data_IF_693060307385
#
_entry.id   IF_693060307385
#
_cell.length_a   1.000
_cell.length_b   1.000
_cell.length_c   1.000
_cell.angle_alpha   90.00
_cell.angle_beta   90.00
_cell.angle_gamma   90.00
#
_symmetry.space_group_name_H-M   'P 1'
#
loop_
_entity.id
_entity.type
_entity.pdbx_description
1 polymer ?
#
# COMPACT_ATOMS: atom_id res chain seq x y z
N UNK A 1 40.27 17.86 6.84
CA UNK A 1 39.57 17.41 7.37
C UNK A 1 38.42 18.12 6.31
N UNK A 2 37.57 17.51 5.87
CA UNK A 2 36.87 18.14 4.72
C UNK A 2 35.36 17.76 5.25
N UNK A 3 34.45 18.74 5.83
CA UNK A 3 33.30 18.97 6.04
C UNK A 3 32.40 18.54 4.92
N UNK A 4 31.81 17.54 4.51
CA UNK A 4 30.86 17.20 3.72
C UNK A 4 29.52 18.06 3.97
N UNK A 5 29.31 19.21 3.19
CA UNK A 5 28.38 20.31 3.75
C UNK A 5 26.94 19.42 2.70
N UNK A 6 26.22 19.33 4.09
CA UNK A 6 24.63 18.35 3.97
C UNK A 6 23.91 19.47 2.97
N UNK A 7 23.64 19.50 2.03
CA UNK A 7 23.02 19.96 1.22
C UNK A 7 21.31 19.95 1.57
N UNK A 8 20.93 21.03 2.65
CA UNK A 8 19.92 21.80 2.63
C UNK A 8 18.73 21.18 2.01
N UNK A 9 17.44 20.62 2.34
CA UNK A 9 16.22 20.51 1.46
C UNK A 9 15.58 21.90 0.37
N UNK A 10 15.82 21.85 -0.79
CA UNK A 10 15.20 23.40 -1.12
C UNK A 10 13.93 23.86 -0.73
N UNK A 11 13.69 25.11 -0.54
CA UNK A 11 12.64 25.42 0.57
C UNK A 11 11.47 25.79 0.23
N UNK A 12 11.06 25.23 -0.51
CA UNK A 12 9.60 25.40 -1.26
C UNK A 12 8.97 23.54 -0.63
N UNK A 13 10.00 22.52 -0.62
CA UNK A 13 9.11 21.26 0.01
C UNK A 13 8.58 21.47 1.38
N UNK A 14 9.06 22.54 2.27
CA UNK A 14 9.37 21.99 3.54
C UNK A 14 7.94 22.99 4.03
N UNK A 15 7.67 24.23 3.47
CA UNK A 15 5.93 24.60 3.93
C UNK A 15 5.10 24.14 2.84
N UNK A 16 5.06 23.25 1.89
CA UNK A 16 4.13 21.99 1.39
C UNK A 16 3.62 20.86 2.31
N UNK A 17 4.40 20.56 3.79
CA UNK A 17 4.35 19.27 4.39
C UNK A 17 2.83 19.54 5.18
N UNK A 18 2.77 20.63 6.22
CA UNK A 18 1.61 20.58 7.00
C UNK A 18 0.32 20.81 5.96
N UNK A 19 0.36 21.36 4.78
CA UNK A 19 -0.53 21.01 3.92
C UNK A 19 -1.13 19.91 4.15
N UNK A 20 -0.13 19.32 3.15
CA UNK A 20 0.10 17.98 2.94
C UNK A 20 -0.65 16.50 3.67
N UNK A 21 -0.16 17.04 4.95
CA UNK A 21 -0.53 16.43 6.42
C UNK A 21 -1.86 16.69 5.99
N UNK A 22 -2.50 18.04 6.83
CA UNK A 22 -3.96 18.15 6.83
C UNK A 22 -4.94 17.96 5.67
N UNK A 23 -4.17 17.39 4.33
CA UNK A 23 -5.47 16.95 3.51
C UNK A 23 -5.15 15.36 3.64
N UNK A 24 -4.65 14.58 3.98
CA UNK A 24 -4.59 13.29 4.25
C UNK A 24 -5.43 13.10 5.73
N UNK A 25 -5.12 14.16 6.55
CA UNK A 25 -6.10 13.65 7.72
C UNK A 25 -7.37 14.01 7.52
N UNK A 26 -7.58 14.73 6.39
CA UNK A 26 -8.84 15.79 5.79
C UNK A 26 -9.72 14.67 4.64
N UNK A 27 -8.62 13.82 4.55
CA UNK A 27 -9.29 12.65 3.50
C UNK A 27 -9.84 11.72 4.16
N UNK A 28 -8.78 11.50 5.05
CA UNK A 28 -8.93 9.86 5.98
C UNK A 28 -10.28 10.33 7.46
N UNK A 29 -10.32 11.71 7.61
CA UNK A 29 -11.88 11.80 8.28
C UNK A 29 -12.93 12.59 7.60
N UNK A 30 -12.96 12.35 6.32
CA UNK A 30 -13.74 13.11 5.25
C UNK A 30 -15.48 11.89 5.45
N UNK A 31 -14.81 10.69 5.64
CA UNK A 31 -16.11 9.65 5.51
C UNK A 31 -16.86 9.31 6.80
N UNK A 32 -15.92 9.87 7.88
CA UNK A 32 -16.97 10.26 9.47
C UNK A 32 -17.67 11.25 9.49
N UNK A 33 -17.13 12.27 8.92
CA UNK A 33 -17.59 14.02 9.09
C UNK A 33 -18.54 13.51 8.05
N UNK A 34 -18.94 13.11 6.48
CA UNK A 34 -20.13 12.77 6.06
C UNK A 34 -21.11 12.35 6.98
N UNK A 35 -20.46 10.28 7.62
CA UNK A 35 -21.55 9.99 8.01
C UNK A 35 -22.54 11.19 9.11
N UNK A 36 -21.51 11.54 10.11
CA UNK A 36 -22.07 12.16 11.18
C UNK A 36 -23.26 13.32 10.70
N UNK A 37 -22.45 14.00 9.39
CA UNK A 37 -23.89 15.05 9.00
C UNK A 37 -24.81 14.65 8.10
N UNK A 38 -24.55 13.08 7.68
CA UNK A 38 -25.98 12.58 7.20
C UNK A 38 -27.07 11.89 8.40
N UNK A 39 -26.30 11.34 9.49
CA UNK A 39 -26.86 11.24 10.95
C UNK A 39 -27.77 12.46 11.26
N UNK A 40 -27.14 13.40 11.51
CA UNK A 40 -27.88 15.04 11.97
C UNK A 40 -29.09 15.04 10.85
N UNK A 41 -28.79 15.28 9.45
CA UNK A 41 -29.48 15.45 8.69
C UNK A 41 -31.11 14.08 8.42
N UNK A 42 -30.78 12.81 8.88
CA UNK A 42 -31.76 12.03 9.12
C UNK A 42 -31.74 11.45 7.37
N UNK A 43 -30.80 11.54 6.77
CA UNK A 43 -29.97 11.83 5.64
C UNK A 43 -29.32 9.95 5.32
N UNK A 44 -29.50 8.87 6.40
CA UNK A 44 -29.27 7.88 5.99
C UNK A 44 -30.00 7.53 5.52
N UNK A 45 -29.88 6.34 3.96
CA UNK A 45 -31.10 5.13 3.66
C UNK A 45 -31.38 4.82 4.44
N UNK A 46 -33.03 4.07 4.13
CA UNK A 46 -33.75 3.00 4.88
C UNK A 46 -32.71 1.71 5.56
N UNK A 47 -31.82 1.92 5.46
CA UNK A 47 -31.00 0.73 6.73
C UNK A 47 -29.45 1.87 6.53
N UNK A 48 -29.39 2.71 7.79
CA UNK A 48 -28.32 2.94 8.00
C UNK A 48 -26.99 2.13 8.52
N UNK A 49 -27.46 1.17 9.37
CA UNK A 49 -26.33 0.08 9.25
C UNK A 49 -25.67 -0.61 8.22
N UNK A 50 -26.63 -1.28 7.15
CA UNK A 50 -25.76 -1.24 5.79
C UNK A 50 -25.13 -0.55 5.60
N UNK A 51 -26.09 0.98 5.10
CA UNK A 51 -24.69 2.27 4.50
C UNK A 51 -23.61 2.15 5.23
N UNK A 52 -23.40 2.28 6.73
CA UNK A 52 -22.00 2.23 7.56
C UNK A 52 -21.31 1.16 7.37
N UNK A 53 -21.95 0.03 7.16
CA UNK A 53 -20.98 -1.27 6.86
C UNK A 53 -20.30 -1.33 5.00
N UNK A 54 -21.06 -1.03 4.16
CA UNK A 54 -20.72 -0.40 3.15
C UNK A 54 -19.79 0.11 2.90
N UNK A 55 -19.96 1.81 3.23
CA UNK A 55 -19.12 3.17 3.46
C UNK A 55 -17.91 2.80 3.60
N UNK A 56 -17.99 1.97 5.04
CA UNK A 56 -16.48 1.92 5.90
C UNK A 56 -15.64 0.69 4.59
N UNK A 57 -16.19 -0.04 4.25
CA UNK A 57 -15.44 -0.92 3.87
C UNK A 57 -14.82 -0.51 2.12
N UNK A 58 -15.48 0.32 1.21
CA UNK A 58 -15.10 1.28 0.41
C UNK A 58 -14.10 2.34 0.88
N UNK A 59 -13.78 2.79 1.87
CA UNK A 59 -13.25 3.85 2.14
C UNK A 59 -11.49 3.01 2.37
N UNK A 60 -11.88 1.91 3.13
CA UNK A 60 -10.62 1.00 3.67
C UNK A 60 -9.82 0.60 2.47
N UNK A 61 -10.62 0.47 0.93
CA UNK A 61 -10.21 0.03 -0.22
C UNK A 61 -9.92 1.13 -1.10
N UNK A 62 -9.92 2.33 -0.63
CA UNK A 62 -9.40 2.98 -1.45
C UNK A 62 -8.50 4.06 -0.93
N UNK A 63 -8.41 4.16 0.46
CA UNK A 63 -7.34 4.36 1.24
C UNK A 63 -5.82 3.80 0.92
N UNK A 64 -6.31 2.27 0.93
CA UNK A 64 -5.57 1.52 1.10
C UNK A 64 -5.01 1.29 -0.61
N UNK A 65 -5.69 1.47 -1.98
CA UNK A 65 -4.91 1.98 -2.63
C UNK A 65 -4.40 3.58 -3.36
N UNK A 66 -4.78 4.42 -2.78
CA UNK A 66 -3.68 5.69 -2.50
C UNK A 66 -2.48 5.57 -1.78
N UNK A 67 -2.45 4.48 -0.86
CA UNK A 67 -1.13 3.84 -0.85
C UNK A 67 -0.39 3.34 -1.59
N UNK A 68 -1.00 2.16 -2.09
CA UNK A 68 0.16 1.75 -2.95
C UNK A 68 0.03 2.68 -4.30
N UNK A 69 -0.39 3.89 -4.16
CA UNK A 69 -0.10 4.47 -5.54
C UNK A 69 1.05 5.57 -5.21
N UNK A 70 0.93 6.17 -3.88
CA UNK A 70 2.55 6.83 -3.13
C UNK A 70 3.64 5.90 -3.88
N UNK A 71 4.03 4.75 -4.25
CA UNK A 71 5.05 4.38 -4.91
C UNK A 71 5.13 4.70 -6.65
N UNK A 72 4.78 4.59 -7.43
CA UNK A 72 4.01 5.03 -9.05
C UNK A 72 4.28 6.93 -8.75
N UNK A 73 3.42 7.26 -7.97
CA UNK A 73 3.97 8.74 -8.13
C UNK A 73 4.75 9.47 -7.62
N UNK A 74 5.88 8.64 -7.10
CA UNK A 74 6.83 9.26 -6.26
C UNK A 74 8.21 9.13 -7.68
N UNK A 75 7.79 7.56 -8.64
CA UNK A 75 8.74 7.28 -9.56
C UNK A 75 8.39 8.08 -10.89
N UNK A 76 7.47 8.56 -11.36
CA UNK A 76 7.14 9.85 -12.18
C UNK A 76 7.17 11.19 -11.42
N UNK A 77 7.20 11.65 -10.18
CA UNK A 77 7.44 13.03 -9.81
C UNK A 77 8.72 13.22 -9.05
N UNK A 78 9.31 11.89 -9.19
CA UNK A 78 11.23 12.29 -8.22
C UNK A 78 11.03 12.22 -7.09
N UNK A 79 9.69 12.70 -6.43
CA UNK A 79 9.29 13.46 -5.37
C UNK A 79 8.96 12.35 -3.62
N UNK A 80 10.82 12.00 -3.45
CA UNK A 80 10.72 11.06 -2.04
C UNK A 80 9.77 11.71 -0.84
N UNK A 81 9.31 13.08 -0.84
CA UNK A 81 8.79 13.37 -0.17
C UNK A 81 7.51 12.90 0.16
N UNK A 82 6.67 12.19 -0.64
CA UNK A 82 5.73 11.59 -0.62
C UNK A 82 5.29 9.97 0.24
N UNK A 83 6.44 9.39 0.65
CA UNK A 83 6.72 8.06 0.95
C UNK A 83 6.43 8.14 2.87
N UNK A 84 6.93 9.27 3.13
CA UNK A 84 6.19 9.24 4.43
C UNK A 84 4.85 9.04 4.92
N UNK A 85 4.28 9.86 3.95
CA UNK A 85 2.49 9.88 3.66
C UNK A 85 2.22 8.76 3.77
N UNK A 86 2.92 7.93 3.33
CA UNK A 86 1.91 6.45 2.52
C UNK A 86 1.84 5.59 4.17
N UNK A 87 2.42 5.74 5.08
CA UNK A 87 2.42 5.11 6.32
C UNK A 87 0.99 5.39 6.96
N UNK A 88 0.58 6.86 7.10
CA UNK A 88 -0.82 7.47 7.21
C UNK A 88 -1.52 7.08 6.50
N UNK A 89 -1.94 6.84 5.46
CA UNK A 89 -2.26 5.87 4.53
C UNK A 89 -2.88 4.61 4.53
N UNK A 90 -2.03 4.18 5.01
CA UNK A 90 -1.83 2.53 5.34
C UNK A 90 -2.66 2.63 6.46
N UNK A 91 -2.81 3.22 7.76
CA UNK A 91 -2.93 3.40 9.00
C UNK A 91 -4.68 3.80 9.07
N UNK A 92 -4.81 4.71 8.19
CA UNK A 92 -6.64 5.14 7.88
C UNK A 92 -6.92 4.04 7.39
N UNK A 93 -6.55 3.21 6.20
CA UNK A 93 -6.79 1.96 5.58
C UNK A 93 -7.24 1.08 6.66
N UNK A 94 -6.25 0.67 7.55
CA UNK A 94 -6.61 0.03 8.45
C UNK A 94 -7.50 0.13 9.19
N UNK A 95 -8.01 1.47 9.95
CA UNK A 95 -8.63 1.93 11.00
C UNK A 95 -10.60 1.95 10.09
N UNK A 96 -10.22 2.07 8.78
CA UNK A 96 -11.47 1.81 8.34
C UNK A 96 -11.71 0.32 8.28
N UNK A 97 -11.16 -0.57 7.86
CA UNK A 97 -11.03 -1.88 7.69
C UNK A 97 -11.43 -2.28 9.32
N UNK A 98 -10.94 -1.58 10.44
CA UNK A 98 -11.63 -2.19 11.18
C UNK A 98 -12.76 -1.44 12.26
N UNK A 99 -13.18 -0.50 11.69
CA UNK A 99 -14.52 -0.05 11.75
C UNK A 99 -15.46 -1.00 11.07
N UNK A 100 -15.26 -1.73 9.61
CA UNK A 100 -15.81 -2.24 8.70
C UNK A 100 -16.07 -3.70 10.01
N UNK A 101 -15.19 -4.14 9.92
CA UNK A 101 -15.45 -5.72 10.84
C UNK A 101 -16.02 -5.32 12.31
N UNK A 102 -16.04 -4.66 13.15
CA UNK A 102 -16.77 -4.36 13.80
C UNK A 102 -18.06 -3.84 13.62
N UNK A 103 -18.84 -3.41 12.43
CA UNK A 103 -20.02 -3.08 12.27
C UNK A 103 -20.23 -4.09 11.22
N UNK A 104 -19.66 -5.09 10.88
CA UNK A 104 -20.31 -6.55 10.36
C UNK A 104 -20.48 -7.57 12.19
N UNK A 105 -19.33 -7.52 13.13
CA UNK A 105 -19.32 -8.31 13.83
C UNK A 105 -20.88 -7.50 15.28
N UNK A 106 -20.98 -6.17 15.14
CA UNK A 106 -21.47 -5.83 16.26
C UNK A 106 -23.60 -5.91 15.73
N UNK A 107 -23.82 -5.12 13.73
CA UNK A 107 -24.84 -5.17 13.32
C UNK A 107 -25.54 -6.66 12.82
N UNK A 108 -24.46 -6.81 11.89
CA UNK A 108 -24.56 -8.18 11.27
C UNK A 108 -24.63 -9.93 12.09
N UNK A 109 -23.72 -9.64 13.49
CA UNK A 109 -23.75 -11.11 13.78
C UNK A 109 -24.48 -10.45 15.16
N UNK A 110 -24.65 -9.74 15.86
CA UNK A 110 -25.01 -9.65 16.89
C UNK A 110 -23.82 -9.38 18.30
N UNK A 111 -22.61 -9.46 18.15
CA UNK A 111 -21.54 -9.52 18.87
C UNK A 111 -21.79 -11.24 19.52
N UNK A 112 -21.94 -11.95 18.34
CA UNK A 112 -22.37 -13.80 19.33
C UNK A 112 -20.87 -14.62 18.15
N UNK A 113 -19.84 -14.87 18.76
CA UNK A 113 -18.77 -15.95 18.72
C UNK A 113 -19.16 -16.79 17.98
N UNK A 114 -20.42 -17.35 17.84
CA UNK A 114 -20.93 -18.60 17.46
C UNK A 114 -21.52 -18.50 15.76
N UNK A 115 -22.00 -17.10 15.81
CA UNK A 115 -22.77 -17.08 14.71
C UNK A 115 -21.17 -16.45 13.86
N UNK A 116 -20.69 -15.09 14.36
CA UNK A 116 -19.52 -15.39 13.41
C UNK A 116 -18.58 -16.46 13.22
N UNK A 117 -18.35 -17.24 13.88
CA UNK A 117 -17.70 -18.61 13.16
C UNK A 117 -17.77 -19.16 12.32
N UNK A 118 -19.57 -19.18 12.30
CA UNK A 118 -20.22 -20.36 11.32
C UNK A 118 -20.21 -19.32 9.95
N UNK A 119 -20.82 -18.05 10.41
CA UNK A 119 -20.76 -17.36 8.91
C UNK A 119 -18.97 -17.41 8.12
N UNK A 120 -18.33 -17.33 8.61
CA UNK A 120 -16.71 -17.45 8.14
C UNK A 120 -16.41 -18.84 7.31
N UNK A 121 -17.43 -19.91 7.82
CA UNK A 121 -17.55 -21.00 6.90
C UNK A 121 -18.48 -21.16 5.91
N UNK A 122 -19.68 -20.32 6.14
CA UNK A 122 -20.64 -20.40 5.42
C UNK A 122 -20.79 -19.59 4.11
N UNK A 123 -19.73 -18.59 4.13
CA UNK A 123 -19.44 -17.65 3.18
C UNK A 123 -18.84 -17.36 2.66
N UNK A 124 -18.46 -18.05 2.04
CA UNK A 124 -16.58 -17.88 1.33
C UNK A 124 -16.05 -16.15 0.93
N UNK A 125 -17.10 -15.41 0.97
CA UNK A 125 -16.26 -14.08 0.93
C UNK A 125 -16.26 -13.51 1.90
N UNK A 126 -16.91 -14.19 3.29
CA UNK A 126 -16.17 -13.40 4.22
C UNK A 126 -15.18 -13.97 4.91
N UNK A 127 -14.64 -15.56 4.38
CA UNK A 127 -13.64 -15.83 4.64
C UNK A 127 -12.49 -15.13 4.00
N UNK A 128 -12.74 -14.67 2.67
CA UNK A 128 -11.68 -14.11 2.04
C UNK A 128 -11.47 -12.54 2.43
N UNK A 129 -12.39 -12.09 3.29
CA UNK A 129 -12.33 -10.43 4.18
C UNK A 129 -11.62 -10.85 5.14
N UNK A 130 -11.66 -11.78 5.91
CA UNK A 130 -11.45 -12.02 7.16
C UNK A 130 -9.69 -12.70 7.11
N UNK A 131 -9.40 -12.92 6.02
CA UNK A 131 -7.79 -13.12 5.14
C UNK A 131 -7.27 -12.16 5.16
N UNK A 132 -7.72 -11.06 4.50
CA UNK A 132 -7.12 -9.99 4.12
C UNK A 132 -6.90 -9.14 5.08
N UNK A 133 -7.85 -9.36 6.30
CA UNK A 133 -7.68 -8.51 7.96
C UNK A 133 -6.73 -9.27 8.32
N UNK A 134 -6.49 -10.43 8.42
CA UNK A 134 -5.42 -10.99 9.40
C UNK A 134 -3.94 -10.38 8.58
N UNK A 135 -3.81 -10.37 7.37
CA UNK A 135 -2.39 -9.85 6.47
C UNK A 135 -2.37 -8.46 7.09
N UNK A 136 -3.44 -7.21 7.02
CA UNK A 136 -3.31 -6.17 7.36
C UNK A 136 -2.56 -5.67 8.97
N UNK A 137 -3.37 -6.75 9.17
CA UNK A 137 -3.25 -6.51 11.46
C UNK A 137 -1.88 -6.57 11.48
N UNK A 138 -0.90 -7.14 11.22
CA UNK A 138 0.51 -7.22 11.24
C UNK A 138 1.11 -5.83 10.81
N UNK A 139 0.82 -5.35 9.80
CA UNK A 139 1.22 -4.33 8.88
C UNK A 139 0.90 -3.11 9.91
N UNK A 140 -0.53 -3.14 10.45
CA UNK A 140 -0.79 -1.87 11.15
C UNK A 140 0.26 -1.49 12.69
N UNK A 141 0.22 -2.99 13.24
CA UNK A 141 1.23 -2.94 14.50
C UNK A 141 2.36 -3.25 14.38
N UNK A 142 2.93 -2.98 13.37
CA UNK A 142 4.45 -3.06 13.18
C UNK A 142 4.64 -1.44 12.15
N UNK A 143 3.53 -0.72 11.75
CA UNK A 143 3.72 0.62 11.60
C UNK A 143 4.14 1.64 12.55
N UNK A 144 4.73 1.19 14.41
CA UNK A 144 4.93 2.19 14.90
C UNK A 144 6.96 2.16 14.92
N UNK A 145 7.42 3.33 15.26
CA UNK A 145 8.60 3.38 14.90
C UNK A 145 9.93 2.77 16.01
N UNK A 146 8.90 1.90 17.02
CA UNK A 146 9.50 1.15 17.36
C UNK A 146 10.10 -0.38 17.31
N UNK A 147 9.00 -1.15 16.68
CA UNK A 147 8.76 -1.99 15.56
C UNK A 147 9.17 -2.18 14.50
N UNK A 148 9.88 -1.02 13.68
CA UNK A 148 10.65 -0.79 12.80
C UNK A 148 12.25 -0.66 12.70
N UNK A 149 12.13 -0.28 13.56
CA UNK A 149 13.58 -0.28 14.33
C UNK A 149 14.13 -2.01 15.19
N UNK A 150 12.97 -2.30 15.67
CA UNK A 150 13.51 -3.85 16.05
C UNK A 150 13.52 -4.90 14.61
N UNK A 151 12.44 -4.71 13.31
CA UNK A 151 12.52 -5.96 12.68
C UNK A 151 13.54 -5.52 11.62
N UNK A 152 13.68 -3.86 11.36
CA UNK A 152 14.79 -3.86 10.32
C UNK A 152 14.67 -4.73 8.78
N UNK A 153 15.65 -5.36 8.15
CA UNK A 153 14.96 -5.24 6.76
C UNK A 153 13.76 -6.47 6.85
N UNK A 154 13.66 -7.72 7.95
CA UNK A 154 12.44 -8.41 7.81
C UNK A 154 11.03 -7.33 8.17
N UNK A 155 11.09 -5.90 8.46
CA UNK A 155 10.01 -4.83 8.14
C UNK A 155 10.03 -5.54 7.00
N UNK A 156 10.60 -4.97 5.98
CA UNK A 156 10.33 -4.54 4.43
C UNK A 156 9.83 -6.31 3.78
N UNK A 157 10.25 -6.83 4.24
CA UNK A 157 9.42 -8.41 3.77
C UNK A 157 7.88 -8.07 4.34
N UNK A 158 7.68 -8.21 5.92
CA UNK A 158 6.34 -8.37 6.50
C UNK A 158 5.46 -7.38 5.55
N UNK A 159 5.68 -6.43 5.22
CA UNK A 159 4.98 -5.15 4.76
C UNK A 159 4.76 -5.15 3.32
N UNK A 160 5.38 -6.72 2.26
CA UNK A 160 5.06 -7.06 1.26
C UNK A 160 3.65 -8.18 1.19
N UNK A 161 3.05 -8.03 2.46
CA UNK A 161 1.64 -8.82 2.48
C UNK A 161 0.72 -7.71 2.19
N UNK A 162 0.60 -6.26 2.35
CA UNK A 162 0.28 -5.50 1.42
C UNK A 162 -0.49 -5.63 0.11
N UNK A 163 0.47 -6.16 -0.40
CA UNK A 163 0.13 -6.67 -1.85
C UNK A 163 -1.42 -7.86 -2.09
N UNK A 164 -0.83 -9.18 -1.39
CA UNK A 164 -1.71 -10.17 -1.46
C UNK A 164 -3.34 -9.88 -0.32
N UNK A 165 -2.74 -8.48 0.84
CA UNK A 165 -4.00 -8.15 1.41
C UNK A 165 -4.94 -6.90 0.42
N UNK A 166 -4.15 -6.46 -0.55
CA UNK A 166 -4.84 -5.98 -1.67
C UNK A 166 -5.71 -6.82 -2.63
N UNK A 167 -5.19 -7.70 -2.95
CA UNK A 167 -5.98 -8.66 -3.93
C UNK A 167 -7.19 -9.55 -3.22
N UNK A 168 -6.55 -10.09 -1.60
CA UNK A 168 -7.94 -10.84 -1.24
C UNK A 168 -9.21 -9.09 -1.24
N UNK A 169 -8.32 -8.53 -0.82
CA UNK A 169 -10.00 -7.11 -0.26
C UNK A 169 -10.64 -6.70 -1.93
N UNK A 170 -9.92 -6.98 -3.06
CA UNK A 170 -10.66 -6.45 -4.02
C UNK A 170 -11.49 -7.81 -4.68
N UNK A 171 -11.08 -9.31 -4.01
CA UNK A 171 -11.75 -10.03 -4.20
C UNK A 171 -12.98 -10.73 -3.68
N UNK A 172 -13.31 -10.19 -2.00
CA UNK A 172 -14.08 -9.82 -1.02
C UNK A 172 -14.90 -9.29 -1.84
N UNK A 173 -14.75 -7.79 -2.46
CA UNK A 173 -15.70 -6.55 -3.07
C UNK A 173 -16.37 -7.31 -4.24
N UNK A 174 -15.94 -7.79 -4.84
CA UNK A 174 -15.95 -9.14 -6.24
C UNK A 174 -17.51 -9.73 -5.93
N UNK A 175 -16.58 -10.58 -5.19
CA UNK A 175 -17.82 -12.07 -4.80
C UNK A 175 -18.78 -11.21 -3.77
N UNK A 176 -18.87 -10.30 -3.11
CA UNK A 176 -19.91 -10.10 -2.28
C UNK A 176 -21.48 -8.94 -3.24
N UNK A 177 -20.29 -8.65 -4.46
CA UNK A 177 -20.99 -8.31 -5.53
C UNK A 177 -21.88 -8.98 -6.55
N UNK A 178 -20.86 -10.13 -7.27
CA UNK A 178 -21.64 -11.35 -7.50
C UNK A 178 -22.78 -11.66 -7.41
N UNK A 179 -22.92 -12.09 -5.91
CA UNK A 179 -24.00 -12.30 -5.38
C UNK A 179 -25.76 -11.51 -5.93
N UNK A 180 -25.05 -9.94 -6.30
CA UNK A 180 -27.02 -8.94 -6.32
C UNK A 180 -26.66 -9.04 -8.15
N UNK A 181 -25.62 -9.40 -9.35
CA UNK A 181 -26.10 -9.30 -10.23
C UNK A 181 -25.74 -8.14 -10.68
N UNK A 182 -25.20 -6.94 -10.15
CA UNK A 182 -24.71 -5.59 -10.06
C UNK A 182 -23.36 -5.54 -10.48
N UNK A 183 -22.66 -5.69 -11.28
CA UNK A 183 -21.27 -5.67 -11.95
C UNK A 183 -20.86 -3.95 -12.86
N UNK A 184 -21.77 -2.99 -12.24
CA UNK A 184 -21.04 -1.91 -12.78
C UNK A 184 -20.14 -1.11 -11.67
N UNK A 185 -20.12 -0.99 -10.48
CA UNK A 185 -19.38 -0.22 -9.94
C UNK A 185 -17.73 -0.93 -9.49
N UNK A 186 -17.99 -2.24 -8.81
CA UNK A 186 -17.09 -3.30 -8.97
C UNK A 186 -16.44 -3.34 -10.09
N UNK A 187 -16.57 -3.46 -11.26
CA UNK A 187 -15.75 -3.66 -12.82
C UNK A 187 -14.87 -1.91 -12.95
N UNK A 188 -15.67 -0.79 -12.65
CA UNK A 188 -14.60 0.19 -12.18
C UNK A 188 -13.59 0.22 -10.80
N UNK A 189 -13.84 -0.45 -10.06
CA UNK A 189 -13.25 -0.84 -9.00
C UNK A 189 -11.90 -1.99 -9.26
N UNK A 190 -12.20 -2.64 -9.91
CA UNK A 190 -11.71 -3.87 -10.32
C UNK A 190 -10.32 -3.31 -11.41
N UNK A 191 -10.77 -2.61 -12.42
CA UNK A 191 -10.31 -1.79 -13.20
C UNK A 191 -9.11 -0.89 -12.93
N UNK A 192 -9.63 0.25 -11.94
CA UNK A 192 -8.53 1.15 -11.48
C UNK A 192 -7.32 0.53 -10.49
N UNK A 193 -7.79 -0.81 -9.92
CA UNK A 193 -6.74 -1.69 -9.44
C UNK A 193 -5.87 -2.43 -10.18
N UNK A 194 -6.56 -3.28 -11.22
CA UNK A 194 -5.56 -3.64 -12.07
C UNK A 194 -4.61 -2.78 -13.27
N UNK A 195 -5.13 -1.64 -13.19
CA UNK A 195 -4.39 -0.57 -13.96
C UNK A 195 -3.15 0.32 -13.10
N UNK A 196 -3.61 -0.15 -11.54
CA UNK A 196 -2.40 0.44 -10.89
C UNK A 196 -1.45 -1.09 -10.54
N UNK A 197 -1.52 -1.98 -10.75
CA UNK A 197 -0.94 -3.07 -10.62
C UNK A 197 -0.10 -3.55 -12.13
N UNK A 198 -0.94 -3.48 -13.04
CA UNK A 198 0.03 -3.77 -14.29
C UNK A 198 0.99 -2.87 -14.22
N UNK A 199 1.04 -0.74 -14.37
CA UNK A 199 1.98 -0.10 -14.01
C UNK A 199 3.42 -0.51 -13.52
N UNK A 200 2.45 -1.07 -12.23
CA UNK A 200 3.94 -1.41 -11.06
C UNK A 200 4.33 -2.69 -11.77
N UNK A 201 3.92 -3.67 -11.83
CA UNK A 201 4.40 -4.77 -12.66
C UNK A 201 5.37 -4.33 -13.98
N UNK A 202 5.06 -3.70 -14.68
CA UNK A 202 5.70 -3.14 -15.98
C UNK A 202 6.76 -2.78 -15.94
N UNK A 203 6.73 -1.76 -14.49
CA UNK A 203 7.82 -0.93 -13.94
C UNK A 203 9.12 -2.53 -13.63
N UNK A 204 8.43 -2.90 -12.60
CA UNK A 204 9.32 -3.62 -12.50
C UNK A 204 10.44 -4.68 -12.94
N UNK A 205 9.62 -4.86 -14.25
CA UNK A 205 10.06 -5.77 -15.31
C UNK A 205 11.19 -4.73 -16.30
N UNK A 206 10.43 -3.51 -16.42
CA UNK A 206 11.81 -2.46 -17.05
C UNK A 206 13.14 -2.36 -16.13
N UNK A 207 13.13 -2.70 -14.90
CA UNK A 207 13.96 -2.44 -13.59
C UNK A 207 14.80 -3.52 -13.69
N UNK A 208 14.52 -4.45 -14.23
CA UNK A 208 15.13 -6.00 -14.17
C UNK A 208 15.60 -5.63 -15.76
N UNK A 209 15.12 -5.39 -16.66
CA UNK A 209 15.44 -5.23 -18.19
C UNK A 209 16.88 -4.15 -17.85
N UNK A 210 17.18 -3.10 -17.29
CA UNK A 210 18.37 -2.39 -17.65
C UNK A 210 19.37 -2.57 -16.96
N UNK A 211 19.64 -3.61 -15.54
CA UNK A 211 20.39 -4.13 -14.58
C UNK A 211 21.05 -5.27 -15.63
N UNK A 212 20.17 -5.86 -16.29
CA UNK A 212 20.84 -7.24 -17.36
C UNK A 212 22.33 -6.88 -18.65
N UNK A 213 22.16 -5.26 -18.99
CA UNK A 213 22.04 -4.78 -19.91
C UNK A 213 24.07 -4.43 -19.22
N UNK A 214 23.92 -3.89 -18.03
CA UNK A 214 25.25 -3.28 -17.75
C UNK A 214 26.26 -3.95 -17.16
N UNK A 215 25.79 -5.68 -16.99
CA UNK A 215 26.90 -6.55 -16.53
C UNK A 215 28.11 -7.59 -17.77
N UNK A 216 27.44 -6.93 -19.31
CA UNK A 216 27.97 -7.63 -20.37
C UNK A 216 29.18 -6.41 -21.40
N UNK A 217 29.92 -5.94 -20.43
CA UNK A 217 30.90 -5.26 -21.71
C UNK A 217 31.93 -4.67 -20.32
N UNK A 218 33.09 -5.35 -19.71
CA UNK A 218 34.36 -5.15 -19.50
C UNK A 218 35.22 -5.69 -20.55
N UNK A 219 35.95 -4.93 -21.37
CA UNK A 219 37.28 -5.26 -22.50
C UNK A 219 38.38 -5.90 -21.62
N UNK A 220 38.53 -7.53 -21.65
CA UNK A 220 39.87 -7.80 -20.89
C UNK A 220 41.00 -7.01 -21.83
N UNK A 221 41.71 -6.39 -21.82
CA UNK A 221 42.50 -5.90 -22.07
C UNK A 221 43.68 -7.55 -22.44
N UNK A 222 43.86 -7.55 -23.43
CA UNK A 222 45.30 -8.36 -23.63
C UNK A 222 46.65 -8.03 -23.01
N UNK A 223 47.28 -8.38 -22.10
CA UNK A 223 48.22 -8.28 -21.49
C UNK A 223 49.74 -8.44 -22.16
N UNK A 224 50.30 -7.70 -23.28
CA UNK A 224 51.34 -8.38 -23.65
C UNK A 224 52.49 -8.80 -22.87
N UNK A 225 52.73 -9.95 -23.84
CA UNK A 225 53.89 -10.76 -23.40
C UNK A 225 55.63 -9.91 -23.37
N UNK A 226 55.71 -9.42 -22.02
CA UNK A 226 57.13 -8.94 -21.57
C UNK A 226 58.32 -9.66 -22.55
N UNK A 227 59.09 -9.14 -23.54
CA UNK A 227 60.11 -9.74 -24.34
C UNK A 227 61.43 -8.99 -23.51
N UNK A 228 61.91 -9.91 -23.14
CA UNK A 228 63.43 -10.50 -22.84
C UNK A 228 64.21 -9.44 -23.42
N UNK A 229 65.37 -8.35 -23.14
CA UNK A 229 66.56 -8.02 -23.11
C UNK A 229 67.85 -8.64 -22.97
N UNK A 230 68.44 -9.44 -23.71
CA UNK A 230 69.22 -9.77 -23.06
C UNK A 230 70.56 -8.28 -23.45
N UNK A 231 71.42 -8.48 -22.94
CA UNK A 231 72.77 -8.24 -23.37
C UNK A 231 73.33 -7.05 -22.51
N UNK A 232 74.57 -7.43 -21.65
CA UNK A 232 75.99 -6.64 -21.90
C UNK A 232 76.58 -5.67 -21.22
N UNK A 233 78.05 -5.44 -21.10
CA UNK A 233 78.93 -4.41 -20.72
C UNK A 233 78.74 -3.65 -19.57
N UNK A 234 79.88 -3.80 -18.25
CA UNK A 234 81.28 -3.61 -18.68
C UNK A 234 81.78 -2.87 -17.32
N UNK A 235 83.44 -3.51 -17.07
CA UNK A 235 84.38 -3.01 -16.87
C UNK A 235 83.48 -2.34 -14.78
#
# INVERSE_FOLDING_TARGET
MQYHKQSRPTGGTARLRPVLDLCIHAIGLFPVFRWIVLGYLGALTANPQEYLTRSSGIWALALLWVALSVTPIRRITGWNGIMRHRRKLGLYAFFYTSLHVIAWALWDRGAVPAAMWADLWQRDFIGVGALAVLFLTPLAITSTHGWMRRLGRWWARLHRLVYPAAVLSVWHFIWMRAGKNDFFEPQLYALVLLVLFAARIAWLLRAKTMNTSSTRMTPRTPSLPLQRKTGHHGS
#
